data_IF_131493410099
#
_entry.id   IF_131493410099
#
_cell.length_a   1.000
_cell.length_b   1.000
_cell.length_c   1.000
_cell.angle_alpha   90.00
_cell.angle_beta   90.00
_cell.angle_gamma   90.00
#
_symmetry.space_group_name_H-M   'P 1'
#
loop_
_entity.id
_entity.type
_entity.pdbx_description
1 polymer ?
#
# COMPACT_ATOMS: atom_id res chain seq x y z
N UNK A 1 -4.80 -2.37 19.15
CA UNK A 1 -4.03 -2.26 18.18
C UNK A 1 -5.03 -2.89 16.93
N UNK A 2 -4.63 -2.41 15.80
CA UNK A 2 -5.88 -2.40 14.31
C UNK A 2 -5.47 -2.40 13.23
N UNK A 3 -6.33 -3.03 12.46
CA UNK A 3 -5.36 -3.14 10.80
C UNK A 3 -5.30 -1.65 10.47
N UNK A 4 -3.93 -1.21 9.94
CA UNK A 4 -3.50 0.01 9.25
C UNK A 4 -3.18 -0.70 7.93
N UNK A 5 -3.29 0.27 7.09
CA UNK A 5 -3.22 -0.30 5.58
C UNK A 5 -2.78 1.15 4.81
N UNK A 6 -1.53 0.71 3.93
CA UNK A 6 -0.79 1.79 3.28
C UNK A 6 -0.61 1.59 1.76
N UNK A 7 -0.37 2.17 0.74
CA UNK A 7 0.55 2.20 -0.21
C UNK A 7 1.46 3.12 -0.50
N UNK A 8 2.53 2.75 -0.59
CA UNK A 8 3.84 3.18 -0.46
C UNK A 8 4.95 3.29 -1.83
N UNK A 9 5.13 4.81 -2.26
CA UNK A 9 5.74 4.60 -3.15
C UNK A 9 7.43 4.59 -2.47
N UNK A 10 8.41 4.01 -3.69
CA UNK A 10 9.44 4.13 -3.16
C UNK A 10 10.13 3.71 -4.72
N UNK A 11 11.57 5.06 -4.96
CA UNK A 11 12.27 5.12 -6.26
C UNK A 11 12.78 3.51 -6.84
N UNK A 12 13.13 3.45 -7.50
CA UNK A 12 13.62 2.62 -8.94
C UNK A 12 15.07 3.24 -9.04
N UNK A 13 15.88 2.67 -8.40
CA UNK A 13 17.11 2.97 -8.34
C UNK A 13 18.19 1.71 -9.05
N UNK A 14 18.49 2.29 -10.16
CA UNK A 14 19.50 1.35 -11.56
C UNK A 14 20.12 0.51 -10.05
N UNK A 15 19.93 -1.13 -10.87
CA UNK A 15 20.84 -2.09 -10.15
C UNK A 15 20.23 -2.42 -8.64
N UNK A 16 19.09 -1.87 -8.63
CA UNK A 16 18.48 -2.43 -7.05
C UNK A 16 16.88 -2.97 -7.48
N UNK A 17 16.74 -4.10 -7.27
CA UNK A 17 14.98 -4.35 -7.26
C UNK A 17 14.26 -4.06 -5.55
N UNK A 18 13.03 -4.19 -5.83
CA UNK A 18 11.96 -3.51 -5.12
C UNK A 18 12.48 -3.95 -3.65
N UNK A 19 12.84 -4.82 -3.34
CA UNK A 19 13.10 -5.88 -1.86
C UNK A 19 14.46 -5.21 -1.66
N UNK A 20 15.38 -4.96 -2.22
CA UNK A 20 16.71 -4.34 -1.86
C UNK A 20 16.30 -2.50 -1.66
N UNK A 21 15.40 -1.87 -2.24
CA UNK A 21 15.07 -0.42 -1.88
C UNK A 21 14.72 -0.89 -0.85
N UNK A 22 13.39 -1.39 -0.42
CA UNK A 22 12.57 -1.32 0.70
C UNK A 22 13.46 -1.82 1.64
N UNK A 23 14.46 -2.65 1.65
CA UNK A 23 15.47 -3.12 2.96
C UNK A 23 16.07 -1.96 2.77
N UNK A 24 16.62 -1.12 2.05
CA UNK A 24 17.70 0.07 2.03
C UNK A 24 16.64 1.16 2.69
N UNK A 25 15.39 1.43 2.79
CA UNK A 25 14.38 2.29 3.09
C UNK A 25 14.74 2.26 4.80
N UNK A 26 14.53 0.34 5.27
CA UNK A 26 14.24 0.44 6.68
C UNK A 26 15.64 0.65 7.50
N UNK A 27 16.49 0.34 6.74
CA UNK A 27 17.64 0.39 7.53
C UNK A 27 19.13 1.39 7.02
N UNK A 28 17.97 3.17 6.73
CA UNK A 28 18.43 4.25 5.90
C UNK A 28 19.23 4.75 6.85
N UNK A 29 19.18 4.66 8.49
CA UNK A 29 19.74 5.20 9.46
C UNK A 29 21.02 4.37 9.62
N UNK A 30 21.25 3.55 9.69
CA UNK A 30 22.57 2.30 9.90
C UNK A 30 23.68 3.04 8.60
N UNK A 31 22.74 2.53 7.01
CA UNK A 31 23.52 3.10 5.77
C UNK A 31 24.13 4.43 5.80
N UNK A 32 23.56 5.23 6.22
CA UNK A 32 24.17 6.49 6.50
C UNK A 32 25.18 6.93 7.14
N UNK A 33 25.33 5.86 8.90
CA UNK A 33 26.48 6.05 9.35
C UNK A 33 28.02 5.30 8.72
N UNK A 34 27.21 4.21 8.04
CA UNK A 34 28.33 3.25 7.10
C UNK A 34 28.61 3.88 6.38
N UNK A 35 28.16 4.69 5.32
CA UNK A 35 28.31 5.57 3.93
C UNK A 35 29.22 4.27 3.05
N UNK A 36 28.16 3.50 3.32
CA UNK A 36 28.76 2.25 2.16
C UNK A 36 28.28 1.95 0.61
N UNK A 37 28.49 1.32 -0.49
CA UNK A 37 27.72 1.34 -1.34
C UNK A 37 26.33 1.62 -1.57
N UNK A 38 25.68 1.01 -0.78
CA UNK A 38 23.91 0.95 -1.45
C UNK A 38 23.69 2.63 -0.68
N UNK A 39 23.87 2.76 0.45
CA UNK A 39 24.15 4.55 0.86
C UNK A 39 24.22 5.63 -0.66
N UNK A 40 25.34 5.32 -0.99
CA UNK A 40 25.70 6.42 -2.26
C UNK A 40 24.91 5.88 -3.21
N UNK A 41 24.04 4.80 -3.80
CA UNK A 41 23.14 4.55 -4.72
C UNK A 41 22.00 5.24 -4.21
N UNK A 42 22.07 5.18 -2.96
CA UNK A 42 20.12 5.68 -2.45
C UNK A 42 20.14 7.44 -2.49
N UNK A 43 21.31 7.66 -1.83
CA UNK A 43 21.41 8.92 -1.37
C UNK A 43 20.65 10.38 -2.62
N UNK A 44 21.34 10.23 -3.64
CA UNK A 44 19.98 11.06 -4.43
C UNK A 44 18.67 11.06 -4.29
N UNK A 45 18.55 9.65 -3.88
CA UNK A 45 16.58 9.79 -4.07
C UNK A 45 16.16 9.88 -2.61
N UNK A 46 16.69 10.25 -1.36
CA UNK A 46 16.52 10.45 -0.20
C UNK A 46 15.74 11.85 -0.17
N UNK A 47 14.66 11.77 0.05
CA UNK A 47 13.25 12.84 0.55
C UNK A 47 13.75 13.63 1.40
N UNK A 48 13.55 14.94 1.79
CA UNK A 48 13.51 15.63 3.19
C UNK A 48 12.21 16.18 3.02
N UNK A 49 11.44 15.88 4.47
CA UNK A 49 10.59 16.29 4.86
C UNK A 49 10.32 17.53 6.26
N UNK A 50 9.59 18.04 5.98
CA UNK A 50 9.31 19.17 7.37
C UNK A 50 7.78 19.29 7.64
N UNK A 51 6.81 19.36 8.54
CA UNK A 51 5.90 19.04 9.00
C UNK A 51 5.67 18.96 10.25
N UNK A 52 5.18 20.41 10.92
CA UNK A 52 4.62 20.30 12.51
C UNK A 52 5.59 20.57 13.39
N UNK A 53 7.01 21.33 12.72
CA UNK A 53 8.47 21.51 13.36
C UNK A 53 8.63 20.31 13.37
N UNK A 54 8.82 18.66 12.87
CA UNK A 54 9.48 17.96 12.88
C UNK A 54 10.00 17.94 11.44
N UNK A 55 11.28 17.65 11.26
CA UNK A 55 11.88 17.02 10.03
C UNK A 55 12.49 15.86 10.04
N UNK A 56 12.37 14.77 8.76
CA UNK A 56 12.68 13.46 8.63
C UNK A 56 13.10 13.45 7.26
N UNK A 57 14.05 12.23 7.11
CA UNK A 57 14.49 11.77 5.66
C UNK A 57 13.93 10.72 5.67
N UNK A 58 13.37 10.37 4.27
CA UNK A 58 12.65 8.89 3.85
C UNK A 58 13.12 8.35 2.38
N UNK A 59 13.12 7.52 2.02
CA UNK A 59 13.14 6.87 0.79
C UNK A 59 11.94 6.80 0.02
N UNK A 60 10.45 5.96 1.22
CA UNK A 60 9.49 5.56 1.38
C UNK A 60 8.37 7.30 1.01
N UNK A 61 7.46 7.38 0.26
CA UNK A 61 6.65 8.67 0.35
C UNK A 61 5.37 7.47 0.71
N UNK A 62 4.34 8.27 1.69
CA UNK A 62 2.69 7.12 1.74
C UNK A 62 1.73 7.88 0.72
N UNK A 63 1.37 6.97 0.19
CA UNK A 63 0.55 7.85 -1.22
C UNK A 63 -0.80 7.78 -0.91
N UNK A 64 -1.22 6.46 0.16
CA UNK A 64 -2.51 6.04 0.18
C UNK A 64 -2.95 5.57 1.55
N UNK A 65 -3.44 5.55 2.74
CA UNK A 65 -3.61 5.23 4.08
C UNK A 65 -5.58 4.51 4.02
N UNK A 66 -5.52 3.84 4.54
CA UNK A 66 -7.18 2.70 4.79
C UNK A 66 -6.82 2.62 6.48
N UNK A 67 -7.95 3.29 6.94
CA UNK A 67 -8.15 2.88 8.59
C UNK A 67 -9.07 1.41 8.12
N UNK A 68 -9.09 0.30 8.93
CA UNK A 68 -9.93 -0.71 9.09
C UNK A 68 -10.31 -1.16 7.70
N UNK A 69 -10.01 -1.27 6.23
CA UNK A 69 -10.84 -1.28 5.29
C UNK A 69 -10.38 -3.07 5.18
N UNK A 70 -11.50 -3.92 5.90
CA UNK A 70 -11.32 -5.27 6.09
C UNK A 70 -11.03 -5.65 4.46
N UNK A 71 -12.62 -5.68 4.12
CA UNK A 71 -12.24 -6.12 2.36
C UNK A 71 -11.28 -5.64 1.14
N UNK A 72 -10.67 -4.50 1.45
CA UNK A 72 -9.70 -4.35 0.70
C UNK A 72 -7.87 -4.59 0.89
N UNK A 73 -8.06 -5.02 2.51
CA UNK A 73 -7.16 -5.82 2.71
C UNK A 73 -7.27 -7.49 2.72
N UNK A 74 -8.23 -7.70 2.57
CA UNK A 74 -8.41 -9.29 2.29
C UNK A 74 -8.40 -9.44 1.01
N UNK A 75 -8.51 -8.53 -0.17
CA UNK A 75 -8.14 -8.26 -1.84
C UNK A 75 -6.75 -8.19 -1.67
N UNK A 76 -5.83 -7.79 -0.88
CA UNK A 76 -4.69 -7.52 -1.35
C UNK A 76 -3.54 -8.93 -0.39
N UNK A 77 -4.55 -9.49 0.83
CA UNK A 77 -4.11 -10.51 0.83
C UNK A 77 -3.88 -11.93 0.15
N UNK A 78 -5.56 -12.13 -0.81
CA UNK A 78 -5.49 -13.16 -1.72
C UNK A 78 -4.76 -12.69 -2.85
N UNK A 79 -4.69 -11.76 -3.45
CA UNK A 79 -4.16 -11.41 -4.80
C UNK A 79 -2.87 -11.20 -4.76
N UNK A 80 -2.28 -10.65 -3.67
CA UNK A 80 -1.02 -10.37 -3.55
C UNK A 80 -0.41 -11.15 -2.93
N UNK A 81 -0.76 -11.63 -1.72
CA UNK A 81 0.63 -12.61 -0.51
C UNK A 81 -0.53 -14.08 -0.77
N UNK A 82 -1.15 -14.58 -1.60
CA UNK A 82 -1.54 -15.60 -2.07
C UNK A 82 -2.36 -16.50 -1.19
N UNK A 83 -3.27 -15.66 -0.18
CA UNK A 83 -4.12 -15.94 1.15
C UNK A 83 -3.07 -15.80 2.37
N UNK A 84 -2.18 -15.95 2.65
CA UNK A 84 -1.21 -15.63 4.03
C UNK A 84 -1.06 -14.69 4.20
N UNK A 85 -1.40 -14.08 6.02
CA UNK A 85 -1.79 -12.53 6.53
C UNK A 85 -1.41 -12.95 7.26
N UNK A 86 -0.03 -12.35 7.28
CA UNK A 86 1.15 -12.03 8.59
C UNK A 86 1.28 -10.62 8.87
N UNK A 87 1.78 -10.57 10.07
CA UNK A 87 1.47 -9.07 10.79
C UNK A 87 2.66 -8.65 9.82
N UNK A 88 2.70 -7.29 9.45
CA UNK A 88 3.58 -6.55 8.66
C UNK A 88 4.24 -6.62 7.70
N UNK A 89 3.38 -7.56 6.76
CA UNK A 89 3.60 -7.90 5.32
C UNK A 89 3.84 -6.91 4.23
N UNK A 90 4.91 -6.55 3.64
CA UNK A 90 4.92 -5.79 2.62
C UNK A 90 5.03 -6.42 0.91
N UNK A 91 4.31 -6.48 -0.06
CA UNK A 91 4.14 -6.94 -1.64
C UNK A 91 4.20 -5.55 -2.51
N UNK A 92 5.07 -6.02 -3.56
CA UNK A 92 4.91 -5.14 -4.73
C UNK A 92 3.31 -4.96 -5.38
N UNK A 93 3.05 -3.79 -5.84
CA UNK A 93 1.79 -3.64 -6.15
C UNK A 93 2.09 -2.61 -8.11
N UNK A 94 1.68 -3.37 -8.87
CA UNK A 94 1.50 -3.01 -9.83
C UNK A 94 0.14 -2.39 -10.72
N UNK A 95 0.51 -1.81 -11.87
CA UNK A 95 -0.50 -0.95 -12.04
C UNK A 95 -1.44 -1.80 -12.55
N UNK A 96 -1.75 -3.47 -12.93
CA UNK A 96 -2.61 -4.15 -13.61
C UNK A 96 -3.11 -4.52 -12.59
N UNK A 97 -2.91 -4.88 -10.97
CA UNK A 97 -3.32 -4.81 -9.83
C UNK A 97 -4.40 -3.65 -9.14
N UNK A 98 -3.77 -2.18 -9.49
CA UNK A 98 -5.12 -1.05 -8.70
C UNK A 98 -5.80 -1.25 -10.25
N UNK A 99 -5.97 -1.67 -11.20
CA UNK A 99 -7.07 -2.00 -12.29
C UNK A 99 -8.03 -2.74 -11.95
N UNK A 100 -7.15 -4.34 -11.71
CA UNK A 100 -8.11 -4.82 -10.93
C UNK A 100 -8.94 -4.91 -10.07
N UNK A 101 -8.22 -4.43 -9.00
CA UNK A 101 -9.19 -3.88 -7.89
C UNK A 101 -10.26 -2.32 -8.42
N UNK A 102 -9.74 -1.65 -8.65
CA UNK A 102 -10.72 -0.64 -9.13
C UNK A 102 -12.14 -0.79 -10.17
N UNK A 103 -11.48 -1.96 -11.00
CA UNK A 103 -12.19 -2.32 -11.73
C UNK A 103 -13.64 -3.62 -10.58
N UNK A 104 -13.12 -4.28 -9.69
CA UNK A 104 -13.98 -5.08 -8.75
C UNK A 104 -14.65 -3.84 -8.01
N UNK A 105 -13.87 -2.43 -7.29
CA UNK A 105 -15.30 -1.38 -6.65
C UNK A 105 -16.18 -0.83 -7.75
N UNK A 106 -15.66 -0.34 -8.84
CA UNK A 106 -16.66 0.13 -9.96
C UNK A 106 -17.66 -1.13 -9.61
N UNK A 107 -17.13 -2.59 -9.90
CA UNK A 107 -18.88 -3.64 -9.82
C UNK A 107 -19.50 -3.75 -8.84
N UNK A 108 -18.81 -3.58 -7.41
CA UNK A 108 -19.66 -3.71 -6.57
C UNK A 108 -20.66 -2.34 -6.32
N UNK A 109 -20.25 -1.53 -6.36
CA UNK A 109 -20.76 -0.16 -6.60
C UNK A 109 -21.97 -0.36 -7.44
N UNK A 110 -21.58 -0.61 -8.75
CA UNK A 110 -23.04 -0.86 -10.01
C UNK A 110 -23.81 -1.54 -9.28
N UNK A 111 -23.30 -2.99 -8.31
CA UNK A 111 -24.45 -3.93 -8.59
C UNK A 111 -24.08 -4.70 -6.81
N UNK A 112 -24.89 -4.12 -5.61
CA UNK A 112 -24.95 -3.85 -4.80
C UNK A 112 -25.43 -5.33 -4.27
N UNK A 113 -25.59 -6.20 -4.94
CA UNK A 113 -26.07 -7.59 -5.31
C UNK A 113 -24.98 -8.36 -4.81
N UNK A 114 -25.09 -9.26 -3.62
CA UNK A 114 -24.47 -10.18 -3.00
C UNK A 114 -22.70 -9.43 -3.09
N UNK A 115 -22.32 -8.41 -2.56
CA UNK A 115 -20.91 -7.99 -2.34
C UNK A 115 -19.78 -8.62 -1.88
N UNK A 116 -20.26 -9.62 -1.01
CA UNK A 116 -19.35 -10.58 -0.75
C UNK A 116 -19.33 -11.90 -1.95
N UNK A 117 -19.57 -11.92 -2.83
CA UNK A 117 -18.80 -12.51 -4.40
C UNK A 117 -17.55 -11.89 -4.62
N UNK A 118 -17.42 -10.59 -4.24
CA UNK A 118 -16.58 -9.83 -5.04
C UNK A 118 -15.69 -9.15 -4.17
N UNK A 119 -16.01 -9.05 -3.15
CA UNK A 119 -15.43 -8.34 -2.03
C UNK A 119 -15.57 -8.21 -1.09
N UNK A 120 -15.97 -10.30 -0.37
CA UNK A 120 -15.75 -10.55 0.99
C UNK A 120 -15.15 -9.89 1.87
N UNK A 121 -15.57 -9.50 2.93
CA UNK A 121 -14.37 -9.75 4.62
C UNK A 121 -14.35 -10.88 5.04
N UNK A 122 -13.30 -10.46 5.42
CA UNK A 122 -12.15 -11.93 6.50
C UNK A 122 -12.52 -11.80 7.63
N UNK A 123 -12.90 -12.70 8.38
CA UNK A 123 -12.44 -12.75 10.00
C UNK A 123 -10.98 -12.54 10.61
N UNK A 124 -11.51 -11.67 11.36
CA UNK A 124 -10.18 -11.45 12.82
C UNK A 124 -10.45 -10.51 13.62
N UNK A 125 -10.00 -10.07 14.35
CA UNK A 125 -10.11 -9.76 15.72
C UNK A 125 -9.74 -8.35 15.62
N UNK A 126 -8.84 -7.75 14.36
CA UNK A 126 -8.16 -6.45 13.81
C UNK A 126 -8.86 -5.72 12.84
N UNK A 127 -9.36 -6.44 11.77
CA UNK A 127 -9.31 -6.00 10.14
C UNK A 127 -10.45 -5.09 10.60
N UNK A 128 -11.60 -4.92 11.45
CA UNK A 128 -13.09 -4.40 11.36
C UNK A 128 -13.95 -4.45 11.24
N UNK A 129 -15.24 -4.04 10.79
CA UNK A 129 -16.35 -4.46 10.33
C UNK A 129 -16.92 -5.39 9.35
N UNK A 130 -17.57 -6.75 9.78
CA UNK A 130 -17.95 -7.79 8.86
C UNK A 130 -19.12 -7.17 7.92
N UNK A 131 -19.81 -6.32 8.78
CA UNK A 131 -21.02 -5.85 7.82
C UNK A 131 -21.08 -5.63 6.42
N UNK A 132 -22.02 -5.87 5.75
CA UNK A 132 -22.04 -5.23 4.21
C UNK A 132 -23.21 -4.07 4.25
N UNK A 133 -22.62 -3.05 4.87
CA UNK A 133 -23.66 -2.12 5.29
C UNK A 133 -23.09 -0.40 4.18
N UNK A 134 -23.35 0.50 4.65
CA UNK A 134 -23.20 1.84 4.17
C UNK A 134 -21.93 2.19 4.64
N UNK A 135 -21.20 1.69 5.62
CA UNK A 135 -19.80 1.79 6.09
C UNK A 135 -19.00 0.70 4.81
N UNK A 136 -18.98 -0.38 4.64
CA UNK A 136 -18.55 -1.04 3.89
C UNK A 136 -18.54 -0.69 2.70
N UNK A 137 -19.93 0.00 1.99
CA UNK A 137 -19.70 0.74 0.70
C UNK A 137 -19.29 1.63 0.48
N UNK A 138 -19.07 3.02 1.66
CA UNK A 138 -18.13 4.17 1.69
C UNK A 138 -16.48 3.68 1.96
N UNK A 139 -16.09 3.15 1.93
CA UNK A 139 -14.42 2.46 2.16
C UNK A 139 -14.17 2.01 0.70
N UNK A 140 -15.67 1.09 -0.07
CA UNK A 140 -15.00 0.76 -1.48
C UNK A 140 -14.64 2.37 -2.27
N UNK A 141 -15.47 2.71 -1.88
CA UNK A 141 -16.39 4.66 -2.70
C UNK A 141 -14.56 5.41 -2.39
N UNK A 142 -14.37 5.34 -1.49
CA UNK A 142 -13.22 6.08 -0.92
C UNK A 142 -11.82 5.12 -1.65
N UNK A 143 -11.78 3.82 -1.67
CA UNK A 143 -10.84 2.56 -2.32
C UNK A 143 -10.86 2.89 -3.76
N UNK A 144 -12.03 3.19 -4.52
CA UNK A 144 -12.18 3.47 -5.94
C UNK A 144 -11.65 4.96 -6.28
N UNK A 145 -11.80 5.97 -5.67
CA UNK A 145 -10.98 6.98 -5.80
C UNK A 145 -9.83 7.49 -5.18
N UNK A 146 -9.20 6.21 -4.27
CA UNK A 146 -7.70 6.42 -4.39
C UNK A 146 -7.24 5.89 -5.70
N UNK A 147 -7.33 4.76 -6.30
CA UNK A 147 -7.07 3.93 -7.33
C UNK A 147 -7.20 4.58 -8.49
N UNK A 148 -7.96 5.64 -8.40
CA UNK A 148 -8.63 6.14 -9.59
C UNK A 148 -7.15 7.03 -10.35
N UNK A 149 -6.81 8.10 -9.21
CA UNK A 149 -6.02 9.14 -8.71
C UNK A 149 -4.69 8.69 -9.28
N UNK A 150 -3.88 7.16 -8.61
CA UNK A 150 -3.02 6.39 -8.72
C UNK A 150 -3.10 5.86 -10.00
N UNK A 151 -4.22 5.67 -10.54
CA UNK A 151 -3.96 5.26 -12.19
C UNK A 151 -3.71 6.50 -13.05
N UNK A 152 -4.13 7.52 -12.54
CA UNK A 152 -3.78 8.68 -13.82
C UNK A 152 -2.58 9.33 -13.18
N UNK A 153 -2.46 9.27 -11.91
CA UNK A 153 -0.73 10.27 -11.65
C UNK A 153 0.24 9.69 -11.21
N UNK A 154 0.42 8.70 -10.81
CA UNK A 154 1.51 7.73 -10.41
C UNK A 154 2.44 7.11 -11.64
N UNK A 155 3.40 7.16 -11.13
CA UNK A 155 4.72 7.04 -12.03
C UNK A 155 5.45 5.44 -11.65
N UNK A 156 4.73 4.76 -12.22
CA UNK A 156 5.41 3.30 -12.36
C UNK A 156 6.41 3.04 -13.33
N UNK A 157 7.00 3.59 -13.98
CA UNK A 157 8.22 3.50 -14.67
C UNK A 157 9.69 4.01 -13.92
N UNK A 158 8.95 4.96 -13.14
CA UNK A 158 10.16 5.54 -12.09
C UNK A 158 10.29 5.41 -10.62
N UNK A 159 8.91 4.59 -10.45
CA UNK A 159 8.63 4.01 -8.57
C UNK A 159 8.01 3.01 -8.81
N UNK A 160 8.27 2.41 -7.38
CA UNK A 160 8.01 1.36 -7.18
C UNK A 160 6.94 1.45 -6.35
N UNK A 161 5.28 0.42 -6.62
CA UNK A 161 4.50 1.23 -5.65
C UNK A 161 4.35 -0.09 -4.69
N UNK A 162 4.29 0.17 -3.13
CA UNK A 162 4.42 -1.22 -2.34
C UNK A 162 3.25 -0.99 -1.45
N UNK A 163 2.59 -2.23 -1.12
CA UNK A 163 1.05 -2.47 -0.11
C UNK A 163 2.10 -2.98 1.22
N UNK A 164 1.60 -2.23 2.40
CA UNK A 164 2.00 -2.51 2.93
C UNK A 164 1.45 -2.73 4.53
N UNK A 165 1.06 -3.60 5.65
CA UNK A 165 -0.13 -3.76 6.41
C UNK A 165 0.21 -3.96 7.95
N UNK A 166 -0.41 -3.37 8.85
CA UNK A 166 0.06 -3.60 10.52
C UNK A 166 -1.17 -3.82 11.30
N UNK A 167 -0.78 -4.62 11.87
CA UNK A 167 -2.39 -5.37 12.35
C UNK A 167 -2.13 -6.18 13.95
#
# INVERSE_FOLDING_TARGET
>A
MGLDMYLVSLPKIEGMDYYEVHSASADLGELEEEQNEIYRKIKPHIKHFEEFGMSWKSLREEVAYWRKANQIHHWFVENLHNGNDEPLFTELVTKQNLEDLYNLCVKVLENRKNPQDSLPSMPGPFFGYYSYDDFYYYQIEETKSILEDLLNHFDFDSHYLMYQCSW
#
